data_IF_603403144588
#
_entry.id   IF_603403144588
#
_cell.length_a   1.000
_cell.length_b   1.000
_cell.length_c   1.000
_cell.angle_alpha   90.00
_cell.angle_beta   90.00
_cell.angle_gamma   90.00
#
_symmetry.space_group_name_H-M   'P 1'
#
loop_
_entity.id
_entity.type
_entity.pdbx_description
1 polymer ?
#
# COMPACT_ATOMS: atom_id res chain seq x y z
N UNK A 1 -6.49 29.53 30.35
CA UNK A 1 -5.62 28.07 30.60
C UNK A 1 -6.89 27.12 30.70
N UNK A 2 -7.08 26.47 29.64
CA UNK A 2 -8.19 25.47 29.57
C UNK A 2 -7.65 24.13 30.28
N UNK A 3 -8.62 23.54 31.33
CA UNK A 3 -7.92 22.09 31.99
C UNK A 3 -7.42 20.94 31.11
N UNK A 4 -7.83 21.04 29.71
CA UNK A 4 -7.29 20.15 28.79
C UNK A 4 -5.78 20.40 28.07
N UNK A 5 -5.52 22.13 28.93
CA UNK A 5 -4.30 22.32 28.28
C UNK A 5 -2.53 21.43 28.86
N UNK A 6 -2.72 21.15 30.42
CA UNK A 6 -1.59 20.75 31.02
C UNK A 6 -1.62 18.90 30.14
N UNK A 7 -2.99 18.11 30.19
CA UNK A 7 -2.58 17.00 29.49
C UNK A 7 -2.32 16.99 28.08
N UNK A 8 -2.64 17.82 27.05
CA UNK A 8 -2.00 17.71 26.11
C UNK A 8 -0.53 17.88 25.86
N UNK A 9 0.02 19.01 26.79
CA UNK A 9 2.03 19.29 27.14
C UNK A 9 2.46 17.97 28.02
N UNK A 10 1.33 16.98 28.65
CA UNK A 10 2.17 15.94 29.35
C UNK A 10 2.11 14.75 28.15
N UNK A 11 1.13 14.85 27.22
CA UNK A 11 0.86 13.62 26.75
C UNK A 11 2.13 14.11 25.10
N UNK A 12 2.69 15.30 24.16
CA UNK A 12 3.99 15.86 23.84
C UNK A 12 4.86 15.62 24.39
N UNK A 13 4.99 15.53 25.38
CA UNK A 13 5.97 15.48 26.50
C UNK A 13 6.63 13.96 26.41
N UNK A 14 5.44 13.66 26.56
CA UNK A 14 5.88 11.99 26.86
C UNK A 14 6.03 11.05 25.60
N UNK A 15 5.57 11.72 24.83
CA UNK A 15 5.76 11.89 22.81
C UNK A 15 7.66 11.89 22.37
N UNK A 16 8.12 12.80 22.74
CA UNK A 16 9.58 13.70 22.72
C UNK A 16 10.24 12.88 23.54
N UNK A 17 9.90 11.89 24.83
CA UNK A 17 11.08 11.12 25.24
C UNK A 17 11.08 9.93 25.02
N UNK A 18 9.98 9.30 24.26
CA UNK A 18 9.81 7.55 24.29
C UNK A 18 9.11 7.23 22.98
N UNK A 19 8.84 8.34 21.81
CA UNK A 19 7.83 7.63 20.67
C UNK A 19 6.60 7.35 21.36
N UNK A 20 6.29 6.35 20.34
CA UNK A 20 5.17 5.94 20.50
C UNK A 20 4.51 4.54 20.98
N UNK A 21 6.29 4.17 21.46
CA UNK A 21 6.29 2.15 21.86
C UNK A 21 5.63 2.34 23.53
N UNK A 22 5.34 3.32 24.50
CA UNK A 22 4.97 3.92 25.40
C UNK A 22 3.28 4.01 25.55
N UNK A 23 3.17 3.88 24.43
CA UNK A 23 1.59 4.43 23.86
C UNK A 23 0.58 3.32 23.77
N UNK A 24 -0.53 3.68 24.42
CA UNK A 24 -1.76 2.45 24.09
C UNK A 24 -2.29 3.25 22.52
N UNK A 25 -3.23 2.11 21.72
CA UNK A 25 -4.04 2.45 20.60
C UNK A 25 -4.17 4.01 20.61
N UNK A 26 -5.44 3.90 21.24
CA UNK A 26 -6.46 5.26 21.84
C UNK A 26 -5.89 6.29 22.08
N UNK A 27 -4.32 5.98 22.66
CA UNK A 27 -3.51 7.57 23.14
C UNK A 27 -2.77 7.59 22.20
N UNK A 28 -2.40 6.99 20.87
CA UNK A 28 -1.80 7.45 19.62
C UNK A 28 -2.76 8.22 18.84
N UNK A 29 -3.91 7.63 18.65
CA UNK A 29 -5.07 8.67 18.21
C UNK A 29 -5.53 9.80 18.71
N UNK A 30 -5.56 9.93 20.27
CA UNK A 30 -5.58 11.23 21.20
C UNK A 30 -4.57 12.10 20.62
N UNK A 31 -3.25 11.78 19.99
CA UNK A 31 -2.17 12.79 20.34
C UNK A 31 -2.12 13.19 18.87
N UNK A 32 -2.80 12.42 18.09
CA UNK A 32 -2.64 12.59 16.05
C UNK A 32 -3.62 13.59 16.32
N UNK A 33 -4.48 13.33 16.95
CA UNK A 33 -5.91 14.31 16.35
C UNK A 33 -5.85 15.39 17.42
N UNK A 34 -4.40 15.57 18.02
CA UNK A 34 -4.48 17.22 18.72
C UNK A 34 -4.07 18.03 17.39
N UNK A 35 -4.07 17.79 16.82
CA UNK A 35 -3.36 18.28 15.22
C UNK A 35 -4.41 19.10 14.36
N UNK A 36 -5.54 18.11 14.62
CA UNK A 36 -6.93 18.66 13.85
C UNK A 36 -7.76 18.86 14.73
N UNK A 37 -7.70 18.57 15.83
CA UNK A 37 -8.72 19.12 16.45
C UNK A 37 -8.34 19.92 18.12
N UNK A 38 -8.08 21.19 17.42
CA UNK A 38 -7.28 21.90 19.20
C UNK A 38 -7.87 22.48 20.18
N UNK A 39 -9.24 22.44 19.95
CA UNK A 39 -9.88 23.10 21.73
C UNK A 39 -10.85 21.86 21.77
N UNK A 40 -10.94 21.03 21.98
CA UNK A 40 -11.70 20.04 21.97
C UNK A 40 -10.79 18.79 22.57
N UNK A 41 -11.99 18.16 23.86
CA UNK A 41 -10.86 16.73 24.43
C UNK A 41 -10.64 15.65 23.49
N UNK A 42 -9.94 15.17 22.49
CA UNK A 42 -10.40 14.10 21.94
C UNK A 42 -9.61 12.48 22.71
N UNK A 43 -9.43 12.50 23.98
CA UNK A 43 -9.87 10.93 24.06
C UNK A 43 -11.04 10.26 24.09
N UNK A 44 -12.21 11.27 24.02
CA UNK A 44 -13.38 10.71 24.15
C UNK A 44 -13.24 10.39 22.76
N UNK A 45 -13.03 11.02 22.03
CA UNK A 45 -13.17 11.06 20.20
C UNK A 45 -12.56 9.58 19.95
N UNK A 46 -11.22 9.63 20.46
CA UNK A 46 -9.74 8.41 20.27
C UNK A 46 -10.58 7.03 21.02
N UNK A 47 -11.82 6.95 21.86
CA UNK A 47 -11.68 5.73 22.13
C UNK A 47 -13.07 5.14 21.34
N UNK A 48 -13.86 6.29 21.01
CA UNK A 48 -14.99 6.18 20.07
C UNK A 48 -14.76 5.62 18.80
N UNK A 49 -13.44 5.84 18.42
CA UNK A 49 -12.85 5.74 16.73
C UNK A 49 -12.38 3.86 17.10
N UNK A 50 -11.69 3.49 18.39
CA UNK A 50 -11.39 2.05 18.47
C UNK A 50 -12.51 1.23 19.02
N UNK A 51 -13.78 1.68 19.56
CA UNK A 51 -14.80 1.11 19.73
C UNK A 51 -15.15 0.58 18.44
N UNK A 52 -15.46 1.71 17.74
CA UNK A 52 -16.51 1.40 16.40
C UNK A 52 -15.38 0.20 15.48
N UNK A 53 -13.99 0.42 15.25
CA UNK A 53 -12.81 0.11 14.38
C UNK A 53 -12.48 -1.17 14.71
N UNK A 54 -12.26 -1.67 16.35
CA UNK A 54 -11.93 -2.80 17.13
C UNK A 54 -10.39 -2.70 16.49
N UNK A 55 -9.91 -1.44 15.83
CA UNK A 55 -8.01 -1.33 16.01
C UNK A 55 -7.51 -0.31 15.24
N UNK A 56 -6.85 0.29 15.46
CA UNK A 56 -5.69 1.33 15.22
C UNK A 56 -5.45 0.65 13.61
N UNK A 57 -4.94 -0.04 13.00
CA UNK A 57 -4.86 -0.12 11.92
C UNK A 57 -6.30 -0.17 11.24
N UNK A 58 -7.45 -0.79 11.53
CA UNK A 58 -8.66 -0.83 11.12
C UNK A 58 -9.28 1.25 10.73
N UNK A 59 -8.81 1.33 12.03
CA UNK A 59 -8.90 3.16 12.04
C UNK A 59 -8.60 4.05 11.31
N UNK A 60 -7.09 3.85 10.50
CA UNK A 60 -6.14 4.49 9.97
C UNK A 60 -6.56 3.57 8.63
N UNK A 61 -7.07 2.76 8.32
CA UNK A 61 -7.57 2.35 6.89
C UNK A 61 -9.17 2.72 6.41
N UNK A 62 -9.86 2.87 7.41
CA UNK A 62 -11.77 3.50 7.07
C UNK A 62 -11.54 4.48 5.95
N UNK A 63 -12.70 4.37 5.64
CA UNK A 63 -12.67 5.72 4.43
C UNK A 63 -13.06 6.66 5.12
N UNK A 64 -12.66 8.20 4.61
CA UNK A 64 -12.99 9.63 5.00
C UNK A 64 -14.17 9.43 5.53
N UNK A 65 -15.32 9.20 4.74
CA UNK A 65 -16.71 9.69 4.69
C UNK A 65 -17.01 8.21 6.00
N UNK A 66 -16.56 7.39 6.36
CA UNK A 66 -17.08 6.64 7.28
C UNK A 66 -16.53 7.32 8.98
N UNK A 67 -15.32 7.83 8.56
CA UNK A 67 -14.14 7.98 9.59
C UNK A 67 -15.49 9.66 10.31
N UNK A 68 -16.09 10.52 9.25
CA UNK A 68 -17.23 11.41 9.42
C UNK A 68 -17.95 11.30 9.82
N UNK A 69 -18.72 9.87 10.25
CA UNK A 69 -19.97 9.37 11.16
C UNK A 69 -19.19 8.95 12.58
N UNK A 70 -18.28 9.14 13.06
CA UNK A 70 -17.74 9.45 14.51
C UNK A 70 -17.81 10.86 15.09
N UNK A 71 -18.71 11.19 16.02
CA UNK A 71 -19.11 12.23 16.74
C UNK A 71 -17.82 12.77 17.04
N UNK A 72 -17.63 14.70 16.56
CA UNK A 72 -16.61 14.90 16.80
C UNK A 72 -15.38 14.51 15.67
N UNK A 73 -15.56 13.93 14.68
CA UNK A 73 -14.50 13.83 13.94
C UNK A 73 -15.56 14.72 12.58
N UNK A 74 -14.60 15.61 12.14
CA UNK A 74 -14.66 16.66 11.00
C UNK A 74 -13.62 16.48 9.77
N UNK A 75 -13.79 16.66 8.75
CA UNK A 75 -13.04 16.38 6.83
C UNK A 75 -11.63 16.64 7.93
N UNK A 76 -11.07 17.77 8.24
CA UNK A 76 -9.90 17.41 8.26
C UNK A 76 -8.97 16.28 9.31
N UNK A 77 -10.06 15.89 10.59
CA UNK A 77 -9.37 14.93 11.33
C UNK A 77 -9.41 13.53 10.58
N UNK A 78 -10.63 13.48 9.62
CA UNK A 78 -10.83 12.00 9.04
C UNK A 78 -9.52 12.07 7.98
N UNK A 79 -8.93 13.07 7.23
CA UNK A 79 -8.09 13.03 6.50
C UNK A 79 -7.07 13.07 7.12
N UNK A 80 -6.39 13.32 8.54
CA UNK A 80 -5.41 13.55 8.78
C UNK A 80 -5.00 12.03 9.49
N UNK A 81 -5.92 11.44 9.77
CA UNK A 81 -6.48 9.74 10.07
C UNK A 81 -5.81 8.90 8.96
N UNK A 82 -6.29 9.13 7.55
CA UNK A 82 -5.77 8.46 6.32
C UNK A 82 -4.24 9.35 5.87
N UNK A 83 -3.98 10.63 6.07
CA UNK A 83 -3.28 11.14 5.48
C UNK A 83 -1.75 9.90 6.49
N UNK A 84 -1.57 10.26 7.29
CA UNK A 84 -1.18 9.54 8.34
C UNK A 84 0.11 8.29 7.82
N UNK A 85 -0.44 7.27 7.87
CA UNK A 85 -0.21 5.79 7.32
C UNK A 85 0.50 5.89 5.74
N UNK A 86 -0.58 7.09 4.83
CA UNK A 86 0.01 7.08 3.37
C UNK A 86 1.05 7.91 3.18
N UNK A 87 1.56 9.23 4.04
CA UNK A 87 2.17 9.37 4.08
C UNK A 87 3.79 8.45 4.88
N UNK A 88 3.59 7.86 5.92
CA UNK A 88 4.40 6.76 5.95
C UNK A 88 5.11 5.85 4.91
N UNK A 89 3.83 5.33 4.31
CA UNK A 89 4.32 4.37 3.07
C UNK A 89 5.07 4.89 1.64
N UNK A 90 4.35 6.07 1.99
CA UNK A 90 5.60 7.35 0.59
C UNK A 90 7.00 7.31 1.01
N UNK A 91 7.12 7.56 2.24
CA UNK A 91 8.13 7.74 2.41
C UNK A 91 9.23 6.24 2.73
N UNK A 92 8.59 5.20 3.74
CA UNK A 92 9.42 3.75 3.05
C UNK A 92 9.86 3.93 1.48
N UNK A 93 8.62 3.64 0.65
CA UNK A 93 9.06 3.23 -0.57
C UNK A 93 9.46 4.44 -1.25
N UNK A 94 10.13 5.32 -0.86
CA UNK A 94 11.13 6.13 -1.43
C UNK A 94 12.49 5.82 -0.96
N UNK A 95 12.53 5.81 -0.15
CA UNK A 95 14.06 4.96 0.32
C UNK A 95 14.28 3.57 -0.37
N UNK A 96 13.03 3.00 -0.54
CA UNK A 96 13.55 1.57 -1.29
C UNK A 96 13.49 1.91 -2.27
N UNK A 97 13.46 2.63 -3.03
CA UNK A 97 14.01 3.05 -4.71
C UNK A 97 14.95 2.96 -5.19
N UNK A 98 15.96 3.93 -4.19
CA UNK A 98 17.04 4.60 -4.56
C UNK A 98 18.17 3.29 -4.85
N UNK A 99 17.52 1.66 -4.23
CA UNK A 99 18.84 1.08 -5.12
C UNK A 99 18.22 -0.58 -4.74
N UNK A 100 16.99 -0.53 -4.95
CA UNK A 100 16.26 -1.66 -4.99
C UNK A 100 16.27 -2.45 -5.83
N UNK A 101 17.49 -3.94 -5.65
CA UNK A 101 17.74 -5.15 -6.66
C UNK A 101 16.43 -6.37 -6.18
N UNK A 102 15.50 -6.43 -7.54
CA UNK A 102 14.64 -7.17 -7.52
C UNK A 102 15.16 -8.83 -7.97
N UNK A 103 16.02 -9.10 -7.90
CA UNK A 103 16.59 -10.22 -8.45
C UNK A 103 15.93 -11.86 -7.84
N UNK A 104 15.30 -11.93 -7.05
CA UNK A 104 14.17 -13.39 -6.77
C UNK A 104 13.09 -12.85 -6.38
N UNK A 105 12.03 -13.55 -6.78
CA UNK A 105 10.90 -13.45 -6.17
C UNK A 105 10.11 -13.37 -4.58
N UNK A 106 10.99 -13.72 -4.11
CA UNK A 106 11.12 -12.99 -2.55
C UNK A 106 11.30 -12.28 -2.30
N UNK A 107 12.23 -11.15 -2.71
CA UNK A 107 12.73 -9.65 -3.01
C UNK A 107 11.32 -9.32 -3.78
N UNK A 108 10.80 -9.58 -5.06
CA UNK A 108 10.21 -9.04 -5.45
C UNK A 108 8.53 -8.86 -4.61
N UNK A 109 8.37 -10.00 -4.30
CA UNK A 109 7.41 -10.51 -3.34
C UNK A 109 6.87 -9.65 -2.16
N UNK A 110 8.11 -9.41 -1.52
CA UNK A 110 8.04 -8.13 -0.17
C UNK A 110 8.15 -6.87 -0.25
N UNK A 111 8.27 -6.51 -1.59
CA UNK A 111 8.71 -5.14 -2.24
C UNK A 111 7.25 -4.74 -2.23
N UNK A 112 6.50 -5.82 -3.07
CA UNK A 112 5.15 -5.52 -3.47
C UNK A 112 4.14 -5.86 -2.30
N UNK A 113 4.22 -6.54 -1.39
CA UNK A 113 3.58 -6.44 -0.25
C UNK A 113 3.47 -4.99 0.20
N UNK A 114 4.88 -4.46 0.77
CA UNK A 114 4.80 -2.73 1.11
C UNK A 114 4.14 -2.19 0.01
N UNK A 115 3.96 -2.47 -1.29
CA UNK A 115 3.33 -1.33 -2.67
C UNK A 115 1.77 -1.38 -2.58
N UNK A 116 1.47 -2.58 -2.16
CA UNK A 116 -0.22 -3.10 -1.66
C UNK A 116 -0.95 -2.71 -0.41
N UNK A 117 -0.15 -2.89 0.30
CA UNK A 117 -0.32 -2.18 1.68
C UNK A 117 -1.28 -1.23 2.17
N UNK A 118 -2.63 -1.07 2.34
CA UNK A 118 -3.63 -0.69 2.09
C UNK A 118 -4.64 -0.36 0.91
N UNK A 119 -3.98 -1.11 -0.20
CA UNK A 119 -5.36 -1.03 -0.95
C UNK A 119 -6.36 -1.83 -0.95
N UNK A 120 -7.71 -1.10 -1.41
CA UNK A 120 -8.55 -1.88 -0.79
C UNK A 120 -9.14 -2.81 -1.95
N UNK A 121 -8.74 -2.04 -3.20
CA UNK A 121 -9.44 -2.22 -4.45
C UNK A 121 -8.27 -3.32 -5.27
N UNK A 122 -8.61 -4.08 -6.15
CA UNK A 122 -7.56 -4.78 -7.12
C UNK A 122 -6.94 -3.62 -7.80
N UNK A 123 -5.92 -3.78 -7.63
CA UNK A 123 -4.41 -2.70 -8.46
C UNK A 123 -3.65 -3.60 -8.95
N UNK A 124 -3.82 -3.61 -10.42
CA UNK A 124 -1.99 -3.85 -11.13
C UNK A 124 -0.73 -2.89 -10.97
N UNK A 125 0.52 -3.35 -10.84
CA UNK A 125 1.75 -2.57 -11.10
C UNK A 125 2.26 -3.48 -12.23
N UNK A 126 3.49 -2.63 -12.92
CA UNK A 126 4.02 -2.98 -13.96
C UNK A 126 5.94 -2.77 -12.81
N UNK A 127 6.78 -3.43 -12.45
CA UNK A 127 7.94 -3.34 -11.80
C UNK A 127 8.78 -3.98 -13.66
N UNK A 128 9.75 -2.25 -13.75
CA UNK A 128 9.79 -2.58 -14.90
C UNK A 128 11.97 -2.80 -14.35
N UNK A 129 12.76 -3.60 -14.59
CA UNK A 129 14.11 -3.99 -14.36
C UNK A 129 14.96 -3.81 -15.09
N UNK A 130 16.20 -3.63 -15.10
CA UNK A 130 17.10 -3.81 -15.88
C UNK A 130 18.20 -5.37 -15.56
N UNK A 131 19.11 -5.58 -16.63
CA UNK A 131 19.63 -7.03 -16.97
C UNK A 131 20.07 -7.46 -15.26
N UNK A 132 20.04 -5.90 -14.14
CA UNK A 132 20.49 -6.90 -12.94
C UNK A 132 19.72 -7.45 -12.15
N UNK A 133 18.32 -7.04 -12.49
CA UNK A 133 17.39 -7.21 -11.62
C UNK A 133 17.06 -5.41 -10.61
N UNK A 134 17.42 -4.88 -10.89
CA UNK A 134 17.50 -3.41 -10.95
C UNK A 134 16.17 -2.79 -11.26
N UNK A 135 15.51 -1.68 -9.91
CA UNK A 135 13.74 -1.59 -10.35
C UNK A 135 14.47 -0.20 -11.00
N UNK A 136 13.68 -0.09 -12.19
CA UNK A 136 14.20 1.34 -13.12
C UNK A 136 12.40 2.14 -12.75
N UNK A 137 11.53 1.45 -12.69
CA UNK A 137 10.03 1.94 -12.30
C UNK A 137 9.01 1.32 -11.54
N UNK A 138 8.74 1.75 -10.75
CA UNK A 138 7.26 0.85 -10.18
C UNK A 138 5.66 1.88 -11.13
N UNK A 139 5.10 1.23 -11.81
CA UNK A 139 4.03 2.22 -12.96
C UNK A 139 2.88 1.52 -12.29
N UNK A 140 1.87 1.99 -11.77
CA UNK A 140 0.38 1.46 -11.75
C UNK A 140 -0.58 1.30 -13.40
N UNK A 141 -1.02 0.64 -13.63
CA UNK A 141 -1.33 -0.21 -14.30
C UNK A 141 -3.02 -0.27 -15.01
N UNK A 142 -3.49 -0.27 -13.46
CA UNK A 142 -5.14 -0.20 -13.30
C UNK A 142 -5.91 -0.01 -12.39
N UNK A 143 -6.63 0.09 -11.85
CA UNK A 143 -7.24 0.50 -11.10
C UNK A 143 -8.55 0.17 -10.89
N UNK A 144 -9.47 -0.54 -10.12
CA UNK A 144 -10.84 -1.05 -9.77
C UNK A 144 -11.62 -2.12 -11.15
N UNK A 145 -11.85 -2.99 -10.96
CA UNK A 145 -12.57 -4.07 -11.94
C UNK A 145 -12.31 -4.99 -11.36
N UNK A 146 -14.24 -5.48 -10.82
CA UNK A 146 -13.94 -6.76 -11.00
C UNK A 146 -13.70 -7.30 -12.60
N UNK A 147 -12.96 -9.17 -11.98
CA UNK A 147 -13.00 -9.95 -13.30
C UNK A 147 -12.51 -9.54 -14.48
N UNK A 148 -10.91 -9.39 -14.48
CA UNK A 148 -10.25 -9.30 -15.46
C UNK A 148 -10.19 -7.32 -16.28
N UNK A 149 -9.99 -6.86 -15.14
CA UNK A 149 -9.24 -5.51 -15.42
C UNK A 149 -8.19 -5.70 -16.69
N UNK A 150 -8.67 -4.73 -17.93
CA UNK A 150 -7.87 -5.14 -19.35
C UNK A 150 -6.70 -4.58 -18.89
N UNK A 151 -5.71 -5.53 -18.65
CA UNK A 151 -4.46 -5.27 -18.67
C UNK A 151 -4.14 -4.31 -19.93
N UNK A 152 -3.71 -3.15 -19.73
CA UNK A 152 -3.46 -2.18 -21.01
C UNK A 152 -2.12 -2.69 -20.88
N UNK A 153 -2.30 -3.26 -21.95
CA UNK A 153 -1.20 -4.04 -22.84
C UNK A 153 -0.01 -2.89 -23.57
N UNK A 154 -0.95 -1.74 -24.27
CA UNK A 154 -0.45 -0.89 -24.86
C UNK A 154 0.53 0.04 -24.12
N UNK A 155 -0.08 0.42 -22.76
CA UNK A 155 0.45 1.44 -21.60
C UNK A 155 1.85 0.32 -20.88
N UNK A 156 1.59 -0.85 -20.93
CA UNK A 156 2.38 -2.09 -20.28
C UNK A 156 3.94 -1.89 -21.42
N UNK A 157 3.47 -2.54 -22.49
CA UNK A 157 4.67 -2.15 -23.85
C UNK A 157 5.63 -0.57 -23.89
N UNK A 158 4.83 0.37 -23.66
CA UNK A 158 5.33 1.75 -23.41
C UNK A 158 5.87 1.91 -22.52
N UNK A 159 5.56 1.80 -20.85
CA UNK A 159 6.69 1.50 -19.90
C UNK A 159 8.09 1.01 -20.02
N UNK A 160 7.67 -0.09 -20.62
CA UNK A 160 8.87 -0.64 -20.92
C UNK A 160 9.64 -0.46 -21.59
N UNK A 161 9.66 0.20 -22.88
CA UNK A 161 10.04 1.01 -23.81
C UNK A 161 11.00 2.12 -22.93
N UNK A 162 10.16 2.96 -22.63
CA UNK A 162 10.75 4.59 -21.42
C UNK A 162 11.16 4.23 -20.86
N UNK A 163 11.71 3.58 -20.03
CA UNK A 163 12.55 2.40 -18.48
C UNK A 163 14.08 2.24 -19.68
N UNK A 164 13.72 1.90 -20.58
CA UNK A 164 14.79 0.77 -21.48
C UNK A 164 14.78 -0.76 -20.34
N UNK A 165 13.46 -0.76 -20.06
CA UNK A 165 13.60 -2.21 -18.86
C UNK A 165 14.21 -3.32 -19.73
N UNK A 166 14.93 -4.22 -19.61
CA UNK A 166 15.12 -5.69 -20.03
C UNK A 166 13.96 -6.89 -18.99
N UNK A 167 13.37 -6.94 -18.40
CA UNK A 167 12.78 -7.37 -18.13
C UNK A 167 11.44 -6.56 -17.02
N UNK A 168 10.42 -7.61 -16.96
CA UNK A 168 9.19 -6.81 -16.36
C UNK A 168 8.75 -7.94 -15.54
N UNK A 169 8.14 -7.54 -13.94
CA UNK A 169 6.86 -7.87 -13.06
C UNK A 169 6.30 -7.81 -13.14
N UNK A 170 4.76 -8.26 -14.06
CA UNK A 170 3.36 -7.90 -13.48
C UNK A 170 3.23 -8.10 -11.76
N UNK A 171 2.37 -7.28 -11.42
CA UNK A 171 1.95 -8.06 -10.53
C UNK A 171 -0.04 -6.98 -10.01
N UNK A 172 -0.60 -7.94 -9.29
CA UNK A 172 -1.99 -7.38 -8.56
C UNK A 172 -1.97 -7.81 -7.33
N UNK A 173 -3.27 -7.52 -7.09
CA UNK A 173 -3.77 -8.18 -5.90
C UNK A 173 -5.04 -8.46 -5.46
N UNK A 174 -5.40 -9.43 -4.97
CA UNK A 174 -6.85 -10.20 -4.30
C UNK A 174 -7.10 -9.53 -3.35
N UNK A 175 -8.04 -8.64 -3.31
CA UNK A 175 -8.66 -8.38 -2.01
C UNK A 175 -9.87 -9.36 -0.83
N UNK A 176 -9.96 -10.35 -1.59
CA UNK A 176 -10.51 -11.78 -1.58
C UNK A 176 -9.89 -12.14 -0.17
N UNK A 177 -7.92 -12.15 -0.33
CA UNK A 177 -7.35 -13.03 1.02
C UNK A 177 -6.85 -14.11 0.76
N UNK A 178 -7.16 -13.95 -0.88
CA UNK A 178 -6.02 -15.52 -1.24
C UNK A 178 -5.31 -14.95 -1.91
N UNK A 179 -4.12 -15.59 -2.27
CA UNK A 179 -2.80 -15.21 -3.20
C UNK A 179 -2.58 -16.55 -3.81
N UNK A 180 -3.99 -16.47 -5.20
CA UNK A 180 -3.49 -17.93 -5.95
C UNK A 180 -4.31 -16.88 -7.42
N UNK A 181 -3.23 -17.91 -8.31
CA UNK A 181 -3.72 -17.43 -9.67
C UNK A 181 -4.84 -18.01 -10.15
N UNK A 182 -5.78 -17.19 -10.61
CA UNK A 182 -7.16 -17.86 -11.31
C UNK A 182 -7.09 -17.53 -12.85
N UNK A 183 -7.92 -18.59 -13.26
CA UNK A 183 -7.74 -19.02 -15.18
C UNK A 183 -7.60 -17.07 -15.86
N UNK A 184 -7.99 -16.21 -15.30
CA UNK A 184 -7.73 -15.10 -15.90
C UNK A 184 -6.17 -14.54 -15.87
N UNK A 185 -5.96 -14.73 -14.60
CA UNK A 185 -4.43 -14.34 -14.10
C UNK A 185 -3.51 -15.18 -15.37
N UNK A 186 -3.86 -16.05 -15.77
CA UNK A 186 -3.19 -17.21 -16.67
C UNK A 186 -3.40 -16.58 -17.59
N UNK A 187 -4.85 -16.60 -18.85
CA UNK A 187 -4.64 -15.65 -20.01
C UNK A 187 -4.06 -14.29 -19.49
N UNK A 188 -4.21 -13.66 -18.66
CA UNK A 188 -3.40 -11.96 -18.60
C UNK A 188 -1.90 -12.10 -19.03
N UNK A 189 -1.22 -13.31 -18.02
CA UNK A 189 -0.04 -13.07 -18.14
C UNK A 189 1.24 -14.20 -19.35
N UNK A 190 -0.04 -14.76 -20.79
CA UNK A 190 0.14 -15.06 -21.41
C UNK A 190 0.11 -14.06 -22.36
N UNK A 191 -0.83 -13.36 -22.42
CA UNK A 191 -0.64 -12.25 -23.21
C UNK A 191 0.27 -10.90 -22.96
N UNK A 192 0.64 -10.36 -21.65
CA UNK A 192 1.56 -10.07 -21.56
C UNK A 192 3.02 -10.39 -21.70
N UNK A 193 3.08 -11.55 -21.39
CA UNK A 193 4.63 -12.39 -22.09
C UNK A 193 5.25 -12.08 -23.47
N UNK A 194 4.07 -12.23 -24.48
CA UNK A 194 4.03 -12.53 -25.81
C UNK A 194 3.87 -10.98 -26.32
N UNK A 195 3.42 -9.73 -25.27
CA UNK A 195 3.72 -8.64 -25.88
C UNK A 195 5.24 -8.17 -25.50
N UNK A 196 5.31 -8.37 -24.51
CA UNK A 196 6.55 -7.59 -24.40
C UNK A 196 7.65 -8.77 -25.17
N UNK A 197 7.62 -10.37 -25.35
CA UNK A 197 8.77 -10.56 -26.13
C UNK A 197 8.92 -9.86 -27.73
N UNK A 198 7.67 -9.19 -27.95
CA UNK A 198 7.83 -8.39 -29.39
C UNK A 198 9.06 -7.56 -29.35
N UNK A 199 8.99 -6.89 -28.26
CA UNK A 199 10.25 -6.16 -27.98
C UNK A 199 11.58 -6.24 -27.23
N UNK A 200 11.39 -7.70 -27.15
CA UNK A 200 13.11 -8.26 -26.86
C UNK A 200 12.68 -7.76 -25.15
N UNK A 201 11.51 -7.53 -24.55
CA UNK A 201 11.59 -7.69 -23.11
C UNK A 201 11.05 -8.55 -22.50
N UNK A 202 11.27 -9.55 -21.26
CA UNK A 202 11.30 -11.03 -20.70
C UNK A 202 10.07 -10.23 -20.11
N UNK A 203 9.05 -10.98 -19.63
CA UNK A 203 7.58 -11.13 -18.67
C UNK A 203 9.09 -11.95 -17.32
N UNK A 204 9.52 -11.55 -16.62
CA UNK A 204 10.14 -12.46 -15.42
C UNK A 204 9.22 -12.67 -14.66
N UNK A 205 8.09 -12.26 -14.13
CA UNK A 205 7.54 -12.67 -13.05
C UNK A 205 5.62 -12.49 -13.20
N UNK A 206 4.80 -12.99 -12.41
CA UNK A 206 3.55 -12.57 -12.28
C UNK A 206 3.26 -12.82 -10.87
N UNK A 207 3.24 -11.68 -9.92
CA UNK A 207 3.06 -11.63 -8.38
C UNK A 207 1.80 -11.86 -8.29
N UNK A 208 0.85 -12.44 -7.34
CA UNK A 208 -0.34 -12.17 -7.07
C UNK A 208 -0.37 -12.09 -5.44
N UNK A 209 -0.82 -10.58 -4.70
CA UNK A 209 -0.44 -10.41 -3.40
C UNK A 209 -2.28 -10.71 -2.79
N UNK A 210 -2.14 -10.73 -1.28
CA UNK A 210 -2.94 -11.14 -0.89
C UNK A 210 -2.76 -11.01 1.05
N UNK A 211 -3.78 -10.61 1.38
CA UNK A 211 -3.53 -10.86 3.06
C UNK A 211 -2.25 -10.52 3.49
N UNK A 212 -1.26 -10.28 2.92
CA UNK A 212 0.04 -10.38 3.92
C UNK A 212 1.34 -11.23 3.21
N UNK A 213 0.62 -11.94 2.48
CA UNK A 213 1.25 -12.96 1.43
C UNK A 213 1.13 -13.21 0.33
N UNK A 214 2.22 -13.84 -0.76
CA UNK A 214 2.15 -13.60 -1.72
C UNK A 214 2.83 -14.97 -2.83
N UNK A 215 2.02 -15.07 -4.21
CA UNK A 215 2.57 -16.16 -4.82
C UNK A 215 3.12 -16.11 -6.15
N UNK A 216 4.32 -16.71 -6.39
CA UNK A 216 5.11 -16.06 -8.20
C UNK A 216 4.54 -17.32 -8.82
N UNK A 217 3.84 -16.50 -10.09
CA UNK A 217 3.83 -17.46 -11.07
C UNK A 217 5.02 -18.62 -11.87
N UNK A 218 6.01 -17.55 -11.52
CA UNK A 218 7.65 -18.06 -12.38
C UNK A 218 7.67 -19.45 -11.22
N UNK A 219 7.90 -19.07 -9.87
CA UNK A 219 8.11 -20.30 -8.79
C UNK A 219 7.32 -21.59 -9.19
N UNK A 220 6.32 -21.02 -9.28
CA UNK A 220 5.14 -22.27 -9.52
C UNK A 220 5.64 -22.98 -11.15
N UNK A 221 6.74 -22.52 -11.30
CA UNK A 221 6.70 -22.95 -12.90
C UNK A 221 5.92 -22.65 -13.77
N UNK A 222 4.99 -21.75 -14.00
CA UNK A 222 4.27 -21.36 -15.18
C UNK A 222 5.28 -20.22 -16.34
N UNK A 223 6.04 -19.57 -15.68
CA UNK A 223 6.77 -18.64 -17.05
C UNK A 223 8.41 -19.29 -16.86
N UNK A 224 8.37 -20.72 -16.93
CA UNK A 224 9.99 -20.88 -17.64
C UNK A 224 9.73 -21.60 -18.89
#
# INVERSE_FOLDING_TARGET
>A
MGIHDGHREKMRRRFLQGGLDAFADHEALELLLYYAIPRRDTNPIAHALMDRYGSLSAVLSAPVEDLQKVEGIGESAAILLRLAPLLARKARLAESEKETILNSSERAGRYLLERFAGETHEVIYQLCLDRKGKLLACKRLAEGGVAGADLNIRQMVSNALLTSASAVILSHNHPSGVALPSPEDYTTTDRAKEALATIGVELADHIIVADGDFVSMADSGYLG
#
